data_IF_969625228635
#
_entry.id   IF_969625228635
#
_cell.length_a   1.000
_cell.length_b   1.000
_cell.length_c   1.000
_cell.angle_alpha   90.00
_cell.angle_beta   90.00
_cell.angle_gamma   90.00
#
_symmetry.space_group_name_H-M   'P 1'
#
loop_
_entity.id
_entity.type
_entity.pdbx_description
1 polymer ?
#
# COMPACT_ATOMS: atom_id res chain seq x y z
N UNK A 1 15.41 5.14 -7.13
CA UNK A 1 16.04 4.11 -6.18
C UNK A 1 15.28 4.01 -5.11
N UNK A 2 14.68 2.89 -4.19
CA UNK A 2 14.06 2.72 -3.28
C UNK A 2 14.74 2.55 -1.68
N UNK A 3 16.04 2.35 -2.19
CA UNK A 3 17.63 2.09 -1.28
C UNK A 3 17.71 3.50 -0.43
N UNK A 4 16.88 4.45 0.14
CA UNK A 4 16.98 5.93 0.53
C UNK A 4 16.06 6.02 1.60
N UNK A 5 15.98 5.11 2.00
CA UNK A 5 14.92 4.99 3.38
C UNK A 5 13.33 6.04 3.40
N UNK A 6 13.29 6.67 2.38
CA UNK A 6 11.94 7.24 1.55
C UNK A 6 10.92 6.20 1.35
N UNK A 7 9.54 6.68 1.86
CA UNK A 7 8.73 6.19 1.22
C UNK A 7 8.04 6.41 -0.23
N UNK A 8 8.67 5.33 -0.62
CA UNK A 8 8.26 5.16 -2.39
C UNK A 8 6.73 5.34 -2.80
N UNK A 9 6.06 5.60 -3.91
CA UNK A 9 4.94 5.30 -3.68
C UNK A 9 4.77 4.50 -5.79
N UNK A 10 4.08 3.46 -5.94
CA UNK A 10 3.58 3.04 -7.14
C UNK A 10 2.45 3.18 -7.68
N UNK A 11 1.89 2.78 -8.92
CA UNK A 11 0.64 2.17 -9.15
C UNK A 11 0.51 1.34 -10.16
N UNK A 12 -0.25 -0.20 -10.06
CA UNK A 12 -0.55 -0.88 -11.07
C UNK A 12 -2.16 -0.91 -10.99
N UNK A 13 -2.48 -1.10 -12.29
CA UNK A 13 -3.66 -0.94 -13.16
C UNK A 13 -4.08 -2.95 -13.06
N UNK A 14 -5.15 -3.54 -12.80
CA UNK A 14 -5.39 -3.90 -12.32
C UNK A 14 -7.09 -4.45 -13.11
N UNK A 15 -7.18 -4.64 -14.35
CA UNK A 15 -8.47 -4.72 -14.45
C UNK A 15 -9.45 -3.79 -14.17
N UNK A 16 -8.51 -2.54 -14.73
CA UNK A 16 -9.24 -1.40 -14.42
C UNK A 16 -9.21 -0.60 -13.28
N UNK A 17 -9.25 -1.23 -12.08
CA UNK A 17 -8.73 -0.82 -10.49
C UNK A 17 -7.59 -0.30 -10.43
N UNK A 18 -7.57 0.71 -10.50
CA UNK A 18 -5.65 1.65 -10.27
C UNK A 18 -5.12 1.24 -8.91
N UNK A 19 -4.51 0.39 -8.34
CA UNK A 19 -3.87 -0.38 -7.07
C UNK A 19 -2.87 0.46 -6.70
N UNK A 20 -2.82 1.35 -5.62
CA UNK A 20 -1.66 2.04 -4.90
C UNK A 20 -0.40 1.56 -4.16
N UNK A 21 0.61 1.59 -4.15
CA UNK A 21 1.31 0.09 -3.80
C UNK A 21 2.49 1.40 -3.31
N UNK A 22 3.00 0.89 -1.77
CA UNK A 22 4.06 1.90 -1.06
C UNK A 22 5.57 0.58 -1.45
N UNK A 23 6.77 1.41 -1.24
CA UNK A 23 7.51 0.62 -0.76
C UNK A 23 8.82 1.41 0.19
N UNK A 24 9.06 0.95 0.97
CA UNK A 24 10.32 1.91 1.97
C UNK A 24 11.54 0.47 2.34
N UNK A 25 12.90 1.53 2.51
CA UNK A 25 13.70 0.37 3.37
C UNK A 25 13.74 0.60 4.96
N UNK A 26 13.80 -0.29 5.70
CA UNK A 26 13.51 -0.11 6.83
C UNK A 26 14.96 -0.35 7.24
N UNK A 27 15.34 0.41 8.67
CA UNK A 27 16.38 0.31 9.30
C UNK A 27 17.18 -1.13 9.46
N UNK A 28 16.76 -2.35 9.30
CA UNK A 28 17.56 -3.36 9.16
C UNK A 28 18.05 -3.68 8.01
N UNK A 29 18.05 -2.59 7.13
CA UNK A 29 18.22 -3.03 5.57
C UNK A 29 17.74 -3.31 4.30
N UNK A 30 16.16 -4.24 4.64
CA UNK A 30 15.54 -5.33 4.36
C UNK A 30 14.22 -4.03 3.06
N UNK A 31 13.87 -4.70 2.39
CA UNK A 31 12.73 -3.83 1.93
C UNK A 31 11.59 -3.95 2.32
N UNK A 32 10.75 -3.37 2.95
CA UNK A 32 9.34 -3.75 2.65
C UNK A 32 8.42 -3.01 1.79
N UNK A 33 6.93 -3.72 1.72
CA UNK A 33 6.06 -3.71 -0.18
C UNK A 33 4.62 -4.09 0.99
N UNK A 34 3.57 -3.05 0.51
CA UNK A 34 2.86 -2.92 1.16
C UNK A 34 1.60 -2.17 0.02
N UNK A 35 0.44 -2.38 0.08
CA UNK A 35 -0.68 -1.31 -0.63
C UNK A 35 -0.59 -0.36 0.07
N UNK A 36 -0.71 0.90 -0.43
CA UNK A 36 -1.29 2.28 0.08
C UNK A 36 -2.76 2.60 0.28
N UNK A 37 -2.88 1.35 1.48
CA UNK A 37 -4.27 0.98 1.77
C UNK A 37 -4.09 0.52 3.22
N UNK A 38 -5.42 0.45 4.28
CA UNK A 38 -5.04 0.08 5.80
C UNK A 38 -6.64 -0.73 6.16
N UNK A 39 -6.43 -1.76 6.17
CA UNK A 39 -7.80 -2.96 6.68
C UNK A 39 -8.58 -2.39 7.14
N UNK A 40 -8.61 -1.54 8.01
CA UNK A 40 -9.44 0.06 9.07
C UNK A 40 -9.77 0.91 8.59
N UNK A 41 -8.94 1.49 7.70
CA UNK A 41 -9.09 3.07 7.41
C UNK A 41 -9.64 2.90 5.90
N UNK A 42 -9.45 2.14 5.20
CA UNK A 42 -9.44 2.05 3.45
C UNK A 42 -8.42 2.45 2.91
N UNK A 43 -8.42 2.71 1.54
CA UNK A 43 -7.43 3.42 0.76
C UNK A 43 -7.21 4.78 1.07
N UNK A 44 -7.41 5.43 2.13
CA UNK A 44 -6.66 7.09 2.30
C UNK A 44 -5.42 7.10 2.21
N UNK A 45 -5.08 5.75 2.04
CA UNK A 45 -3.00 5.64 2.08
C UNK A 45 -1.94 6.42 3.19
N UNK A 46 -0.91 6.64 3.12
CA UNK A 46 -0.11 6.53 3.97
C UNK A 46 1.19 7.99 3.29
N UNK A 47 1.66 8.68 4.34
CA UNK A 47 2.56 9.71 3.84
C UNK A 47 4.12 9.52 5.25
N UNK A 48 5.12 10.03 4.57
CA UNK A 48 5.76 10.03 5.31
C UNK A 48 6.04 11.07 5.59
N UNK A 49 6.76 11.52 7.42
CA UNK A 49 6.95 12.52 7.98
C UNK A 49 8.15 12.69 8.96
N UNK A 50 9.37 13.13 8.41
CA UNK A 50 10.71 12.73 8.97
C UNK A 50 10.88 11.60 9.11
N UNK A 51 11.04 11.10 10.47
CA UNK A 51 11.22 9.36 10.89
C UNK A 51 9.92 8.44 10.53
N UNK A 52 8.86 8.95 10.49
CA UNK A 52 7.67 8.56 10.38
C UNK A 52 6.79 8.28 9.52
N UNK A 53 6.36 7.44 9.41
CA UNK A 53 5.46 7.19 8.61
C UNK A 53 3.56 7.05 8.83
N UNK A 54 2.95 7.72 8.82
CA UNK A 54 1.57 8.12 9.06
C UNK A 54 0.37 7.70 8.19
N UNK A 55 -0.77 7.44 8.96
CA UNK A 55 -1.96 6.99 8.16
C UNK A 55 -2.61 8.38 7.66
N UNK A 56 -3.25 8.45 6.29
CA UNK A 56 -3.70 9.44 5.64
C UNK A 56 -5.14 10.22 6.60
N UNK A 57 -5.63 9.24 6.91
CA UNK A 57 -6.82 8.92 7.79
C UNK A 57 -7.14 9.15 8.83
N UNK A 58 -6.22 8.41 10.01
CA UNK A 58 -6.19 8.18 11.35
C UNK A 58 -5.15 8.87 12.29
N UNK A 59 -4.33 8.90 11.46
CA UNK A 59 -3.13 10.28 11.69
C UNK A 59 -1.75 8.94 12.84
N UNK A 60 -2.38 7.61 13.07
CA UNK A 60 -2.10 6.76 13.29
C UNK A 60 0.05 6.71 13.20
N UNK A 61 0.95 6.84 13.93
CA UNK A 61 2.09 6.37 13.18
C UNK A 61 2.56 4.91 13.42
N UNK A 62 2.71 4.66 12.05
CA UNK A 62 3.60 3.63 12.11
C UNK A 62 5.00 3.32 12.02
N UNK A 63 5.31 2.23 12.88
CA UNK A 63 6.81 1.74 13.20
C UNK A 63 6.95 1.42 12.09
N UNK A 64 8.34 2.03 11.40
CA UNK A 64 8.34 1.22 9.94
C UNK A 64 8.88 -0.01 10.01
N UNK A 65 9.72 -0.52 11.10
CA UNK A 65 10.30 -2.39 10.86
C UNK A 65 9.07 -2.89 11.12
N UNK A 66 7.60 -2.38 11.22
CA UNK A 66 6.19 -3.22 11.20
C UNK A 66 5.38 -3.32 10.10
N UNK A 67 6.20 -2.05 9.58
CA UNK A 67 5.82 -2.35 7.45
C UNK A 67 6.32 -4.02 6.99
N UNK A 68 4.89 -4.56 6.32
CA UNK A 68 4.97 -5.31 5.99
C UNK A 68 4.16 -6.69 6.97
N UNK A 69 4.08 -6.34 7.73
CA UNK A 69 3.28 -7.14 9.35
C UNK A 69 2.30 -6.46 9.38
N UNK A 70 1.21 -7.39 9.43
CA UNK A 70 -0.59 -7.20 9.42
C UNK A 70 -0.27 -7.21 10.89
N UNK A 71 -1.13 -6.06 11.00
CA UNK A 71 -2.23 -5.06 12.43
C UNK A 71 -2.55 -3.83 13.14
N UNK A 72 -3.09 -3.57 13.27
CA UNK A 72 -3.73 -2.20 13.43
C UNK A 72 -3.80 -1.38 11.81
N UNK A 73 -3.37 0.00 12.37
CA UNK A 73 -3.02 0.79 11.10
C UNK A 73 -1.66 0.65 10.17
N UNK A 74 -1.15 -0.58 10.42
CA UNK A 74 -0.26 -0.98 9.37
C UNK A 74 -0.94 -0.96 7.73
N UNK A 75 0.08 -0.95 7.05
CA UNK A 75 -0.36 -0.84 5.68
C UNK A 75 -0.65 -2.52 5.26
N UNK A 76 -1.46 -2.64 4.56
CA UNK A 76 -1.57 -4.24 3.97
C UNK A 76 -0.19 -4.73 3.48
N UNK A 77 0.31 -5.73 3.48
CA UNK A 77 1.86 -6.27 3.34
C UNK A 77 1.53 -6.95 2.01
N UNK A 78 2.01 -6.63 1.16
CA UNK A 78 2.67 -7.49 0.04
C UNK A 78 4.08 -8.39 -0.21
N UNK A 79 3.75 -9.50 0.01
CA UNK A 79 5.29 -10.25 -0.67
C UNK A 79 5.48 -9.69 -1.59
N UNK A 80 6.85 -9.86 -1.71
CA UNK A 80 8.35 -8.96 -2.52
C UNK A 80 9.54 -9.43 -2.71
N UNK A 81 10.41 -9.77 -3.53
CA UNK A 81 11.23 -10.31 -3.25
C UNK A 81 12.51 -9.59 -4.19
N UNK A 82 13.67 -9.66 -3.65
CA UNK A 82 14.65 -9.09 -4.26
C UNK A 82 15.72 -9.88 -5.67
N UNK A 83 15.59 -9.23 -6.70
CA UNK A 83 16.20 -9.90 -7.87
C UNK A 83 17.21 -9.24 -8.72
N UNK A 84 18.62 -9.26 -8.20
CA UNK A 84 19.87 -8.10 -8.52
C UNK A 84 19.77 -6.92 -8.08
N UNK A 85 18.98 -6.14 -8.81
CA UNK A 85 19.02 -4.86 -8.38
C UNK A 85 17.31 -4.17 -8.80
N UNK A 86 16.67 -5.26 -8.85
CA UNK A 86 14.85 -5.38 -8.24
C UNK A 86 14.28 -5.75 -7.73
N UNK A 87 13.29 -4.73 -7.39
CA UNK A 87 12.08 -5.40 -6.07
C UNK A 87 10.73 -5.86 -6.93
N UNK A 88 10.94 -6.95 -7.28
CA UNK A 88 9.81 -7.84 -7.48
C UNK A 88 8.62 -8.26 -6.78
N UNK A 89 7.63 -8.21 -7.35
CA UNK A 89 5.98 -7.89 -7.16
C UNK A 89 5.43 -9.28 -7.99
N UNK A 90 4.87 -9.79 -7.20
CA UNK A 90 4.17 -11.30 -8.02
C UNK A 90 2.81 -10.46 -8.12
N UNK A 91 2.16 -10.47 -9.52
CA UNK A 91 0.80 -9.76 -9.95
C UNK A 91 -0.58 -10.32 -9.52
N UNK A 92 -0.31 -11.84 -9.61
CA UNK A 92 -1.01 -12.62 -8.72
C UNK A 92 -1.26 -12.33 -6.89
N UNK A 93 -0.20 -11.59 -6.55
CA UNK A 93 -0.22 -11.18 -4.46
C UNK A 93 -0.75 -10.15 -4.80
N UNK A 94 -1.15 -9.03 -5.80
CA UNK A 94 -1.41 -7.68 -6.03
C UNK A 94 -3.14 -7.88 -6.27
N UNK A 95 -3.45 -9.16 -7.39
CA UNK A 95 -5.54 -8.97 -7.38
C UNK A 95 -6.19 -9.40 -6.17
N UNK A 96 -5.91 -10.00 -5.21
CA UNK A 96 -6.69 -9.56 -3.60
C UNK A 96 -6.88 -8.51 -3.31
N UNK A 97 -5.79 -7.52 -3.60
CA UNK A 97 -5.85 -6.55 -2.96
C UNK A 97 -7.00 -5.16 -3.68
N UNK A 98 -6.92 -5.39 -5.27
CA UNK A 98 -7.68 -4.37 -5.63
C UNK A 98 -9.10 -4.62 -5.31
N UNK A 99 -10.15 -5.35 -4.13
CA UNK A 99 -11.17 -4.98 -3.49
C UNK A 99 -10.48 -3.69 -2.25
N UNK A 100 -9.49 -3.37 -1.99
CA UNK A 100 -9.40 -2.22 -1.06
C UNK A 100 -9.30 -0.91 -1.82
N UNK A 101 -9.37 -0.79 -3.28
CA UNK A 101 -9.58 0.40 -3.99
C UNK A 101 -10.68 0.70 -4.98
N UNK A 102 -12.01 0.00 -4.46
CA UNK A 102 -12.85 -0.16 -5.38
C UNK A 102 -13.50 1.02 -5.23
N UNK A 103 -13.63 1.61 -3.95
CA UNK A 103 -14.17 2.26 -2.98
C UNK A 103 -14.27 3.80 -4.10
N UNK A 104 -13.50 3.83 -4.87
CA UNK A 104 -13.28 5.44 -6.08
C UNK A 104 -13.18 5.50 -7.36
N UNK A 105 -13.64 4.20 -7.69
CA UNK A 105 -14.46 3.74 -8.70
C UNK A 105 -15.53 4.01 -9.17
N UNK A 106 -16.44 5.13 -9.52
CA UNK A 106 -17.82 5.40 -9.26
C UNK A 106 -18.80 4.72 -9.18
N UNK A 107 -19.35 4.51 -8.11
CA UNK A 107 -20.65 2.65 -8.02
C UNK A 107 -21.56 3.46 -9.26
N UNK A 108 -21.61 2.54 -9.67
CA UNK A 108 -22.58 2.91 -10.91
C UNK A 108 -24.00 3.14 -10.14
N UNK A 109 -24.99 4.87 -10.46
CA UNK A 109 -25.58 5.17 -9.77
C UNK A 109 -26.64 3.81 -9.43
N UNK A 110 -27.38 3.89 -8.44
CA UNK A 110 -28.49 2.73 -8.36
C UNK A 110 -29.49 2.91 -10.20
N UNK A 111 -30.15 1.61 -10.41
CA UNK A 111 -31.08 1.92 -11.34
C UNK A 111 -32.32 2.78 -10.92
N UNK A 112 -32.29 4.30 -11.46
CA UNK A 112 -33.78 4.69 -11.61
C UNK A 112 -35.09 3.89 -11.04
N UNK A 113 -35.39 4.40 -10.26
CA UNK A 113 -36.42 3.24 -9.96
C UNK A 113 -37.50 4.01 -10.58
N UNK A 114 -38.64 2.76 -10.36
CA UNK A 114 -40.14 2.93 -11.66
C UNK A 114 -40.45 4.29 -11.77
#
# INVERSE_FOLDING_TARGET
SVNDGALHRFSYNAHGVNMRLIAIRKPDGSLATALDACLICGDQGYYQKGPHVLCRNCASAIYIPTIGVAGGCNPIALRSRVEGNELVIEAADLEPGARHFRRGAAEPAPPAGP
#
